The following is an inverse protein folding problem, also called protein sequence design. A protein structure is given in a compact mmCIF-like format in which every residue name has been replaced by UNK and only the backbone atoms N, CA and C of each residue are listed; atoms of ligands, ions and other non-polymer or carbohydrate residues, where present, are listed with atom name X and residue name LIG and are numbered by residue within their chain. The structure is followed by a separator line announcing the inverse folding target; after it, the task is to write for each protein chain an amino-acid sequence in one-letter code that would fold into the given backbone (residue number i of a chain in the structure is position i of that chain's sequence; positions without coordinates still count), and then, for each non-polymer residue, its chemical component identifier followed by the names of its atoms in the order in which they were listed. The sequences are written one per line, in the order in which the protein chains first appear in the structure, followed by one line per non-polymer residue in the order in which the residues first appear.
data_IF_100955237317
#
_entry.id   IF_100955237317
#
_cell.length_a   1.000
_cell.length_b   1.000
_cell.length_c   1.000
_cell.angle_alpha   90.00
_cell.angle_beta   90.00
_cell.angle_gamma   90.00
#
_symmetry.space_group_name_H-M   'P 1'
#
loop_
_entity.id
_entity.type
_entity.pdbx_description
1 polymer ?
#
# COMPACT_ATOMS: atom_id res chain seq x y z
N UNK A 1 13.30 -3.16 -24.88
CA UNK A 1 13.23 -3.15 -23.16
C UNK A 1 11.99 -3.00 -22.78
N UNK A 2 11.30 -3.84 -21.67
CA UNK A 2 10.07 -4.19 -21.73
C UNK A 2 9.64 -3.13 -20.62
N UNK A 3 8.45 -3.01 -20.81
CA UNK A 3 7.54 -2.18 -19.89
C UNK A 3 7.59 -2.47 -18.47
N UNK A 4 8.05 -1.84 -17.88
CA UNK A 4 8.01 -2.55 -16.22
C UNK A 4 6.21 -2.14 -15.93
N UNK A 5 6.17 -3.24 -14.63
CA UNK A 5 4.53 -3.43 -14.25
C UNK A 5 4.47 -2.48 -13.36
N UNK A 6 3.41 -2.23 -12.90
CA UNK A 6 3.62 -1.36 -11.72
C UNK A 6 2.50 -2.09 -10.59
N UNK A 7 2.84 -2.20 -9.46
CA UNK A 7 2.66 -3.09 -9.00
C UNK A 7 1.00 -1.68 -7.69
N UNK A 8 -0.23 -1.99 -7.88
CA UNK A 8 -0.97 -1.31 -7.55
C UNK A 8 -1.61 -1.94 -5.68
N UNK A 9 -1.59 -1.75 -4.96
CA UNK A 9 -1.99 -2.20 -3.35
C UNK A 9 -2.98 -1.36 -3.22
N UNK A 10 -4.26 -2.46 -2.76
CA UNK A 10 -5.06 -2.34 -2.02
C UNK A 10 -4.88 -2.77 -0.80
N UNK A 11 -5.02 -1.52 0.36
CA UNK A 11 -5.05 -2.03 1.99
C UNK A 11 -6.59 -1.52 2.69
N UNK A 12 -6.82 -2.63 3.22
CA UNK A 12 -8.52 -2.91 3.73
C UNK A 12 -7.96 -2.89 5.50
N UNK A 13 -8.54 -2.82 6.31
CA UNK A 13 -8.84 -2.91 7.69
C UNK A 13 -9.80 -2.31 8.19
N UNK A 14 -10.24 -2.03 10.10
CA UNK A 14 -10.87 -1.27 10.34
C UNK A 14 -10.27 0.14 10.28
N UNK A 15 -10.97 1.14 10.45
CA UNK A 15 -10.75 2.44 10.63
C UNK A 15 -9.33 3.13 11.10
N UNK A 16 -9.39 2.20 12.54
CA UNK A 16 -8.41 2.87 13.18
C UNK A 16 -6.69 2.30 12.66
N UNK A 17 -7.09 1.42 12.09
CA UNK A 17 -5.83 0.14 11.49
C UNK A 17 -5.59 1.18 10.05
N UNK A 18 -6.75 1.72 8.76
CA UNK A 18 -6.59 2.82 8.14
C UNK A 18 -5.56 3.70 8.27
N UNK A 19 -5.82 4.47 9.92
CA UNK A 19 -5.25 5.45 9.79
C UNK A 19 -4.16 5.44 10.34
N UNK A 20 -3.71 4.29 10.76
CA UNK A 20 -2.30 3.65 11.16
C UNK A 20 -1.75 3.85 9.87
N UNK A 21 -2.07 2.98 8.97
CA UNK A 21 -1.35 2.60 7.43
C UNK A 21 -1.17 4.36 7.04
N UNK A 22 -2.55 4.70 6.94
CA UNK A 22 -1.65 6.20 6.34
C UNK A 22 -1.48 6.74 6.75
N UNK A 23 -0.87 7.30 8.41
CA UNK A 23 0.51 7.57 8.89
C UNK A 23 1.78 7.11 8.63
N UNK A 24 1.81 5.74 8.52
CA UNK A 24 3.38 5.08 7.85
C UNK A 24 3.41 5.60 6.88
N UNK A 25 2.45 5.40 5.77
CA UNK A 25 2.99 6.08 4.31
C UNK A 25 2.85 7.50 4.34
N UNK A 26 2.64 8.26 4.75
CA UNK A 26 2.69 9.69 5.22
C UNK A 26 4.46 9.56 5.81
N UNK A 27 4.77 9.11 6.45
CA UNK A 27 6.11 9.19 6.73
C UNK A 27 7.52 8.51 5.98
N UNK A 28 6.81 7.32 5.10
CA UNK A 28 7.43 6.97 4.20
C UNK A 28 7.68 8.37 2.97
N UNK A 29 7.16 8.73 3.06
CA UNK A 29 6.73 9.86 1.61
C UNK A 29 6.22 8.85 0.49
N UNK A 30 5.03 8.36 1.10
CA UNK A 30 4.48 7.51 -0.53
C UNK A 30 3.00 7.88 -0.72
N UNK A 31 2.78 8.37 -2.04
CA UNK A 31 1.61 9.01 -2.43
C UNK A 31 0.80 7.93 -2.35
N UNK A 32 -0.31 7.79 -1.82
CA UNK A 32 -1.61 7.13 -1.24
C UNK A 32 -3.10 7.60 -1.65
N UNK A 33 -3.69 6.91 -2.06
CA UNK A 33 -5.37 7.34 -1.80
C UNK A 33 -5.85 7.02 -0.65
N UNK A 34 -6.90 7.68 -0.26
CA UNK A 34 -6.95 7.49 1.24
C UNK A 34 -8.95 7.38 0.76
N UNK A 35 -9.90 6.33 1.41
CA UNK A 35 -11.28 6.15 1.44
C UNK A 35 -11.32 5.61 2.74
N UNK A 36 -12.66 6.06 2.94
CA UNK A 36 -13.15 4.94 4.33
C UNK A 36 -12.92 3.99 4.37
N UNK A 37 -12.77 3.09 3.55
CA UNK A 37 -13.15 1.40 3.48
C UNK A 37 -11.65 0.92 2.78
N UNK A 38 -10.77 2.01 2.58
CA UNK A 38 -9.39 1.32 1.74
C UNK A 38 -8.49 2.25 1.71
N UNK A 39 -7.20 1.72 1.78
CA UNK A 39 -5.97 2.68 1.31
C UNK A 39 -5.81 2.23 -0.02
N UNK A 40 -5.26 2.84 -1.01
CA UNK A 40 -4.39 2.20 -1.90
C UNK A 40 -3.15 3.07 -2.41
N UNK A 41 -2.27 2.79 -2.99
CA UNK A 41 -1.16 3.05 -3.29
C UNK A 41 -0.29 2.17 -4.76
N UNK A 42 0.59 2.99 -5.26
CA UNK A 42 1.18 2.41 -6.03
C UNK A 42 2.80 2.29 -6.31
N UNK A 43 3.30 1.81 -7.10
CA UNK A 43 4.43 1.61 -7.19
C UNK A 43 5.34 0.94 -7.45
N UNK A 44 6.67 1.35 -8.54
CA UNK A 44 7.08 0.12 -9.97
C UNK A 44 8.33 -0.67 -9.07
N UNK A 45 8.38 -0.11 -7.57
CA UNK A 45 9.85 -0.59 -7.10
C UNK A 45 9.39 -1.87 -6.10
N UNK A 46 9.89 -2.57 -6.96
CA UNK A 46 8.77 -4.10 -5.49
C UNK A 46 9.29 -4.44 -4.92
N UNK A 47 10.90 -4.04 -3.95
CA UNK A 47 11.29 -4.04 -2.88
C UNK A 47 10.22 -3.41 -1.93
N UNK A 48 9.85 -2.15 -2.06
CA UNK A 48 9.25 -0.94 -1.91
C UNK A 48 8.29 -1.14 -1.37
N UNK A 49 7.43 -2.25 -2.46
CA UNK A 49 5.88 -2.47 -2.01
C UNK A 49 5.62 -3.84 -1.13
N UNK A 50 7.17 -4.52 -1.04
CA UNK A 50 7.34 -5.89 0.12
C UNK A 50 7.41 -4.40 1.26
N UNK A 51 7.90 -4.44 1.11
CA UNK A 51 8.32 -3.81 2.91
C UNK A 51 7.47 -3.06 3.21
N UNK A 52 6.47 -2.54 2.47
CA UNK A 52 5.36 -1.74 2.83
C UNK A 52 4.23 -3.16 3.30
N UNK A 53 3.98 -3.56 2.35
CA UNK A 53 3.06 -4.78 2.82
C UNK A 53 3.19 -5.38 4.00
N UNK A 54 4.89 -6.06 4.36
CA UNK A 54 4.80 -6.72 5.26
C UNK A 54 4.70 -5.63 6.68
N UNK A 55 5.02 -4.33 6.70
CA UNK A 55 4.64 -3.36 7.97
C UNK A 55 3.23 -3.32 7.85
N UNK A 56 2.28 -2.96 7.06
CA UNK A 56 0.74 -3.20 7.12
C UNK A 56 0.63 -4.86 8.05
N UNK A 57 0.69 -5.77 7.24
CA UNK A 57 0.03 -6.62 8.21
C UNK A 57 0.80 -6.88 9.24
N UNK A 58 1.95 -6.47 10.07
CA UNK A 58 2.22 -6.47 11.28
C UNK A 58 1.47 -5.52 11.58
N UNK A 59 0.57 -4.70 11.51
CA UNK A 59 -0.38 -3.93 12.20
C UNK A 59 -1.55 -4.53 12.17
N UNK A 60 -1.55 -5.82 10.86
CA UNK A 60 -2.95 -6.22 11.37
C UNK A 60 -4.06 -6.05 9.96
N UNK A 61 -3.69 -5.41 8.98
CA UNK A 61 -4.14 -5.07 7.80
C UNK A 61 -4.05 -5.95 6.82
N UNK A 62 -5.18 -6.01 6.04
CA UNK A 62 -5.46 -6.88 4.82
C UNK A 62 -4.57 -5.51 3.72
N UNK A 63 -3.60 -6.73 2.71
CA UNK A 63 -3.12 -6.33 1.36
C UNK A 63 -3.81 -6.92 0.17
N UNK A 64 -3.94 -6.34 -0.79
CA UNK A 64 -4.17 -7.18 -2.00
C UNK A 64 -3.13 -6.44 -3.43
N UNK A 65 -1.87 -7.29 -3.80
CA UNK A 65 -1.39 -6.53 -4.89
C UNK A 65 -1.95 -6.58 -5.96
N UNK A 66 -2.04 -6.17 -6.91
CA UNK A 66 -2.40 -6.31 -8.61
C UNK A 66 -1.32 -5.78 -9.48
N UNK A 67 -1.38 -5.90 -10.52
CA UNK A 67 -0.28 -5.49 -11.81
C UNK A 67 -1.08 -4.69 -12.16
N UNK A 68 -0.76 -3.66 -13.08
CA UNK A 68 -1.10 -2.40 -13.88
C UNK A 68 0.33 -2.26 -15.09
N UNK A 69 -0.14 -1.87 -15.90
CA UNK A 69 0.50 -1.23 -17.40
C UNK A 69 0.58 -0.12 -17.22
#
# INVERSE_FOLDING_TARGET
MSARSVKLVYVSGNNNLLVKAASYLMTIRMAYYYSKDFIRFKSRRDEVVWDIVRELHAYGLKTRVTYTY
#
